data_IF_947361244595
#
_entry.id   IF_947361244595
#
_cell.length_a   1.000
_cell.length_b   1.000
_cell.length_c   1.000
_cell.angle_alpha   90.00
_cell.angle_beta   90.00
_cell.angle_gamma   90.00
#
_symmetry.space_group_name_H-M   'P 1'
#
loop_
_entity.id
_entity.type
_entity.pdbx_description
1 polymer ?
#
# COMPACT_ATOMS: atom_id res chain seq x y z
N UNK A 1 -12.98 9.29 11.92
CA UNK A 1 -11.73 9.56 11.68
C UNK A 1 -11.89 9.08 10.58
N UNK A 2 -11.87 9.53 9.42
CA UNK A 2 -11.93 8.88 7.65
C UNK A 2 -10.53 9.07 6.93
N UNK A 3 -10.17 8.08 6.46
CA UNK A 3 -8.36 8.07 5.97
C UNK A 3 -9.18 7.74 4.66
N UNK A 4 -8.30 8.88 3.78
CA UNK A 4 -8.78 9.51 2.62
C UNK A 4 -7.47 9.52 1.82
N UNK A 5 -7.94 8.76 0.16
CA UNK A 5 -6.34 8.77 -0.57
C UNK A 5 -6.86 10.32 -1.77
N UNK A 6 -6.42 11.00 -1.50
CA UNK A 6 -6.77 12.17 -2.35
C UNK A 6 -5.82 12.14 -3.58
N UNK A 7 -4.30 11.11 -3.59
CA UNK A 7 -3.56 12.15 -4.38
C UNK A 7 -3.35 10.20 -5.00
N UNK A 8 -3.54 10.01 -5.93
CA UNK A 8 -3.00 8.66 -6.65
C UNK A 8 -1.31 8.30 -6.94
N UNK A 9 -0.87 8.78 -6.13
CA UNK A 9 0.38 9.25 -6.58
C UNK A 9 1.42 7.89 -5.61
N UNK A 10 2.28 6.84 -6.60
CA UNK A 10 2.85 5.84 -5.87
C UNK A 10 4.10 5.63 -6.30
N UNK A 11 5.20 4.99 -5.36
CA UNK A 11 6.26 4.98 -5.64
C UNK A 11 6.97 3.67 -5.46
N UNK A 12 8.52 3.33 -5.94
CA UNK A 12 8.61 1.88 -5.93
C UNK A 12 10.00 2.42 -5.13
N UNK A 13 10.30 1.53 -3.78
CA UNK A 13 11.06 1.56 -3.05
C UNK A 13 12.38 0.72 -3.07
N UNK A 14 13.21 0.66 -3.39
CA UNK A 14 14.14 -0.51 -4.10
C UNK A 14 14.53 -1.38 -2.58
N UNK A 15 14.74 -0.07 -1.97
CA UNK A 15 15.56 -0.93 -0.45
C UNK A 15 14.49 -1.81 0.77
N UNK A 16 13.26 -1.67 0.33
CA UNK A 16 12.50 -2.39 1.18
C UNK A 16 11.64 -3.46 0.31
N UNK A 17 12.15 -3.18 -1.58
CA UNK A 17 10.95 -3.82 -2.06
C UNK A 17 9.78 -3.96 -1.91
N UNK A 18 9.36 -2.38 -1.87
CA UNK A 18 7.63 -2.55 -1.63
C UNK A 18 7.38 -1.11 -2.75
N UNK A 19 6.01 -1.16 -2.53
CA UNK A 19 5.59 -0.06 -3.07
C UNK A 19 4.97 1.34 -2.38
N UNK A 20 5.57 2.45 -2.35
CA UNK A 20 5.07 3.39 -1.13
C UNK A 20 3.43 4.39 -1.39
N UNK A 21 3.01 4.54 -0.47
CA UNK A 21 1.83 5.37 -1.27
C UNK A 21 1.36 6.10 0.25
N UNK A 22 0.76 6.87 0.56
CA UNK A 22 0.66 7.76 1.25
C UNK A 22 -1.56 7.79 1.29
N UNK A 23 -2.16 7.95 2.67
CA UNK A 23 -3.28 8.00 2.80
C UNK A 23 -3.18 9.49 3.57
N UNK A 24 -4.59 10.22 3.76
CA UNK A 24 -4.73 11.43 4.65
C UNK A 24 -5.95 11.43 5.59
N UNK A 25 -5.71 11.60 7.07
CA UNK A 25 -6.84 11.84 7.72
C UNK A 25 -6.46 13.14 8.45
N UNK A 26 -7.60 14.15 7.56
CA UNK A 26 -7.30 15.14 7.71
C UNK A 26 -6.18 16.07 6.88
N UNK A 27 -5.33 16.80 8.01
CA UNK A 27 -4.21 17.26 7.33
C UNK A 27 -3.20 16.54 7.20
N UNK A 28 -2.91 14.92 8.36
CA UNK A 28 -1.93 14.33 8.48
C UNK A 28 -1.72 13.20 7.65
N UNK A 29 -0.78 13.31 7.04
CA UNK A 29 -0.31 12.58 5.88
C UNK A 29 -0.03 11.93 6.81
N UNK A 30 -0.33 10.10 6.18
CA UNK A 30 0.07 8.81 7.05
C UNK A 30 0.64 7.80 5.40
N UNK A 31 1.87 7.55 6.03
CA UNK A 31 2.16 6.58 4.88
C UNK A 31 2.15 5.20 5.04
N UNK A 32 1.80 4.89 3.93
CA UNK A 32 1.86 3.55 4.13
C UNK A 32 3.10 2.58 2.94
N UNK A 33 3.51 1.34 2.95
CA UNK A 33 4.02 0.40 2.49
C UNK A 33 3.36 -0.63 1.58
N UNK A 34 3.32 -1.21 0.92
CA UNK A 34 2.85 -2.67 0.55
C UNK A 34 4.23 -3.34 0.09
N UNK A 35 4.40 -3.88 0.36
CA UNK A 35 5.52 -5.26 0.21
C UNK A 35 5.20 -5.75 -1.28
N UNK A 36 6.27 -6.06 -2.04
CA UNK A 36 6.53 -6.69 -3.14
C UNK A 36 5.49 -8.42 -3.08
N UNK A 37 5.65 -9.19 -2.01
CA UNK A 37 5.29 -9.99 -1.44
C UNK A 37 3.94 -9.99 -1.34
N UNK A 38 3.29 -8.76 -1.15
CA UNK A 38 1.62 -8.79 -1.17
C UNK A 38 1.38 -8.43 -2.46
N UNK A 39 2.00 -7.96 -3.38
CA UNK A 39 1.77 -7.84 -4.65
C UNK A 39 1.37 -9.21 -5.18
N UNK A 40 2.73 -9.72 -5.07
CA UNK A 40 2.64 -11.18 -5.73
C UNK A 40 1.53 -11.80 -5.28
N UNK A 41 1.45 -12.12 -4.00
CA UNK A 41 0.35 -12.91 -3.83
C UNK A 41 -1.33 -12.40 -4.40
N UNK A 42 -1.67 -11.14 -4.66
CA UNK A 42 -2.71 -10.68 -5.34
C UNK A 42 -2.49 -10.92 -6.58
N UNK A 43 -1.38 -10.68 -7.66
CA UNK A 43 -1.25 -11.07 -8.73
C UNK A 43 -1.05 -12.93 -9.10
N UNK A 44 -0.50 -13.31 -8.54
CA UNK A 44 0.07 -14.74 -8.92
C UNK A 44 1.36 -14.69 -9.45
N UNK A 45 2.35 -14.16 -9.42
CA UNK A 45 3.21 -14.20 -10.10
C UNK A 45 4.63 -13.21 -9.60
N UNK A 46 5.53 -13.78 -9.92
CA UNK A 46 7.24 -13.09 -9.22
C UNK A 46 6.84 -11.32 -10.00
N UNK A 47 7.01 -10.33 -9.37
CA UNK A 47 6.82 -9.25 -10.18
C UNK A 47 8.30 -8.55 -9.97
N UNK A 48 8.52 -7.53 -11.41
CA UNK A 48 9.74 -7.07 -11.32
C UNK A 48 9.42 -5.71 -10.65
N UNK A 49 10.09 -4.65 -10.71
CA UNK A 49 9.90 -3.22 -10.28
C UNK A 49 8.67 -2.69 -10.92
N UNK A 50 8.65 -2.56 -12.18
CA UNK A 50 7.90 -2.06 -13.10
C UNK A 50 6.49 -2.83 -13.25
N UNK A 51 6.47 -3.73 -12.75
CA UNK A 51 4.99 -4.57 -12.86
C UNK A 51 4.75 -4.41 -11.31
N UNK A 52 5.22 -4.28 -10.54
CA UNK A 52 4.69 -3.60 -9.15
C UNK A 52 3.69 -2.68 -9.05
N UNK A 53 4.63 -1.99 -9.56
CA UNK A 53 3.10 -0.34 -10.10
C UNK A 53 2.72 -0.85 -10.66
N UNK A 54 2.58 -1.47 -11.70
CA UNK A 54 1.22 -2.21 -12.54
C UNK A 54 0.21 -2.99 -11.51
N UNK A 55 0.91 -3.83 -10.57
CA UNK A 55 0.00 -4.52 -9.82
C UNK A 55 -0.37 -4.07 -9.12
N UNK A 56 0.44 -3.13 -8.44
CA UNK A 56 -0.61 -1.70 -7.88
C UNK A 56 -1.39 -1.33 -7.78
N UNK A 57 -1.56 -0.58 -8.74
CA UNK A 57 -2.59 -0.34 -9.59
C UNK A 57 -3.97 -0.70 -10.28
N UNK A 58 -3.74 -2.44 -11.14
CA UNK A 58 -4.83 -2.81 -10.54
C UNK A 58 -5.52 -3.13 -9.50
N UNK A 59 -4.76 -3.89 -8.67
CA UNK A 59 -5.17 -4.27 -7.08
C UNK A 59 -5.57 -2.63 -6.14
N UNK A 60 -5.53 -1.42 -6.75
CA UNK A 60 -5.74 0.08 -5.99
C UNK A 60 -6.49 -0.24 -4.92
N UNK A 61 -7.89 -0.59 -5.13
CA UNK A 61 -8.49 -0.66 -4.41
C UNK A 61 -8.87 -1.67 -3.21
N UNK A 62 -8.64 -2.47 -3.58
CA UNK A 62 -7.99 -3.79 -2.24
C UNK A 62 -6.94 -3.15 -1.36
N UNK A 63 -6.41 -2.51 -1.83
CA UNK A 63 -4.77 -2.27 -1.46
C UNK A 63 -5.41 -0.80 -0.62
N UNK A 64 -6.24 0.01 -0.71
CA UNK A 64 -6.91 0.58 0.15
C UNK A 64 -7.58 0.56 0.71
N UNK A 65 -8.38 -0.79 0.83
CA UNK A 65 -9.37 -1.11 1.82
C UNK A 65 -8.30 -1.76 2.84
N UNK A 66 -7.26 -2.76 2.75
CA UNK A 66 -6.48 -3.21 3.66
C UNK A 66 -5.61 -2.02 4.48
N UNK A 67 -5.12 -0.91 4.06
CA UNK A 67 -4.61 -0.06 3.97
C UNK A 67 -5.74 0.75 5.38
N UNK A 68 -6.81 0.97 5.24
CA UNK A 68 -7.83 1.71 5.64
C UNK A 68 -8.37 1.11 6.97
N UNK A 69 -8.35 -0.73 7.08
CA UNK A 69 -8.68 -1.37 7.85
C UNK A 69 -6.90 -1.38 8.74
N UNK A 70 -6.06 -1.22 8.38
CA UNK A 70 -4.54 -1.57 9.19
C UNK A 70 -4.77 -0.08 10.10
N UNK A 71 -5.13 1.29 9.62
CA UNK A 71 -5.41 1.98 10.07
C UNK A 71 -6.43 2.91 11.33
N UNK A 72 -7.54 1.67 11.06
CA UNK A 72 -8.57 1.46 11.94
C UNK A 72 -8.52 0.55 13.02
N UNK A 73 -7.54 -0.68 12.95
CA UNK A 73 -7.10 -1.09 13.35
C UNK A 73 -5.94 -0.91 14.75
N UNK A 74 -5.02 -0.17 14.04
CA UNK A 74 -3.72 0.39 15.19
C UNK A 74 -3.55 1.46 14.79
N UNK A 75 -3.22 2.58 15.39
CA UNK A 75 -3.13 3.89 15.16
C UNK A 75 -1.12 3.89 15.21
N UNK A 76 -0.74 4.39 14.09
CA UNK A 76 0.50 4.10 13.68
C UNK A 76 1.38 4.95 12.87
N UNK A 77 2.45 5.87 13.01
CA UNK A 77 3.01 7.38 12.55
C UNK A 77 3.46 6.49 10.87
N UNK A 78 3.04 5.09 10.42
CA UNK A 78 3.39 4.53 9.20
C UNK A 78 2.87 2.90 9.17
N UNK A 79 3.07 2.34 8.14
CA UNK A 79 2.35 0.68 7.78
C UNK A 79 3.28 0.26 6.81
N UNK A 80 3.40 -0.93 7.43
CA UNK A 80 3.95 -1.82 6.24
C UNK A 80 2.66 -3.38 5.86
N UNK A 81 2.41 -2.90 5.09
CA UNK A 81 1.28 -4.16 4.29
C UNK A 81 2.12 -5.27 4.13
N UNK A 82 2.30 -6.51 4.36
CA UNK A 82 2.44 -7.29 3.68
C UNK A 82 1.30 -8.48 3.35
N UNK A 83 2.04 -9.63 3.17
CA UNK A 83 1.45 -11.00 2.11
C UNK A 83 0.63 -11.15 3.14
N UNK A 84 0.63 -11.34 4.49
CA UNK A 84 -0.58 -11.55 5.71
C UNK A 84 -1.45 -10.88 5.91
N UNK A 85 -1.72 -9.80 4.99
CA UNK A 85 -3.10 -8.37 5.39
C UNK A 85 -3.84 -9.08 4.14
N UNK A 86 -3.37 -9.58 3.02
CA UNK A 86 -4.43 -9.75 1.88
C UNK A 86 -4.83 -11.48 1.69
#
# INVERSE_FOLDING_TARGET
>A
MTLTFPNPSRSFDEAHNAVRFSGYDGVFQVPFVVEAAALKKTSGKVLLESECLTAFDAARERILDVARKAYSDRRRSSYTLTADDF
#
